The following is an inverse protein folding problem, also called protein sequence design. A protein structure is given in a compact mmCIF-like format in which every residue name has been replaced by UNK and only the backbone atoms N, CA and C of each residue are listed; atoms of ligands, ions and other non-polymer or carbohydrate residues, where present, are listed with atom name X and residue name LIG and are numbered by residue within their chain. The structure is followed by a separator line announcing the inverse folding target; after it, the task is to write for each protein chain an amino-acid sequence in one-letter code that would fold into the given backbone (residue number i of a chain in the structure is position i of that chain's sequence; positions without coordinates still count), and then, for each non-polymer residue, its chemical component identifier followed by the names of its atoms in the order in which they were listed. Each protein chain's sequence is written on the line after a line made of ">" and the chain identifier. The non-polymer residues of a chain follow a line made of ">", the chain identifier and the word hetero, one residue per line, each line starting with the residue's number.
data_IF_102822106505
#
_entry.id   IF_102822106505
#
_cell.length_a   1.000
_cell.length_b   1.000
_cell.length_c   1.000
_cell.angle_alpha   90.00
_cell.angle_beta   90.00
_cell.angle_gamma   90.00
#
_symmetry.space_group_name_H-M   'P 1'
#
loop_
_entity.id
_entity.type
_entity.pdbx_description
1 polymer ?
#
# COMPACT_ATOMS: atom_id res chain seq x y z
N UNK A 1 -12.12 -0.08 5.24
CA UNK A 1 -11.81 -1.86 4.56
C UNK A 1 -11.80 -1.77 2.83
N UNK A 2 -10.78 -2.35 2.49
CA UNK A 2 -10.32 -2.58 1.35
C UNK A 2 -11.62 -3.16 0.34
N UNK A 3 -12.40 -3.60 0.56
CA UNK A 3 -14.34 -3.82 0.33
C UNK A 3 -14.95 -2.25 -0.05
N UNK A 4 -14.17 -1.00 0.54
CA UNK A 4 -15.15 -0.07 -0.09
C UNK A 4 -15.39 0.16 -1.57
N UNK A 5 -16.28 0.82 -1.59
CA UNK A 5 -16.44 0.68 -3.02
C UNK A 5 -15.20 1.71 -3.62
N UNK A 6 -14.77 2.79 -3.04
CA UNK A 6 -13.73 4.02 -3.39
C UNK A 6 -12.37 3.27 -3.27
N UNK A 7 -12.30 1.92 -2.46
CA UNK A 7 -10.80 1.47 -2.54
C UNK A 7 -11.01 0.66 -3.79
N UNK A 8 -12.32 0.33 -3.69
CA UNK A 8 -12.01 -1.38 -4.98
C UNK A 8 -12.21 -0.42 -6.34
N UNK A 9 -12.85 0.86 -6.49
CA UNK A 9 -12.42 1.33 -8.05
C UNK A 9 -11.03 1.94 -7.91
N UNK A 10 -10.04 2.52 -6.85
CA UNK A 10 -9.40 3.01 -7.22
C UNK A 10 -7.95 1.71 -7.54
N UNK A 11 -8.43 0.68 -6.41
CA UNK A 11 -7.47 -0.29 -6.72
C UNK A 11 -7.81 -0.87 -8.03
N UNK A 12 -9.14 -0.82 -9.25
CA UNK A 12 -9.31 -1.05 -9.71
C UNK A 12 -8.76 -0.77 -11.31
N UNK A 13 -8.67 0.66 -10.74
CA UNK A 13 -8.00 1.85 -11.92
C UNK A 13 -6.25 1.49 -11.63
N UNK A 14 -5.84 1.52 -10.95
CA UNK A 14 -4.25 1.19 -10.37
C UNK A 14 -4.43 0.07 -11.42
N UNK A 15 -5.06 -1.06 -11.55
CA UNK A 15 -4.46 -2.05 -12.14
C UNK A 15 -4.77 -2.32 -13.97
N UNK A 16 -5.70 -1.17 -14.25
CA UNK A 16 -5.91 -0.99 -15.03
C UNK A 16 -4.55 -0.17 -16.32
N UNK A 17 -4.14 0.85 -15.18
CA UNK A 17 -3.00 1.10 -15.76
C UNK A 17 -1.99 1.14 -15.72
N UNK A 18 -1.98 -0.61 -15.04
CA UNK A 18 -0.53 -1.25 -14.69
C UNK A 18 0.27 -0.67 -13.92
N UNK A 19 0.00 0.20 -12.75
CA UNK A 19 0.63 0.74 -11.90
C UNK A 19 1.48 -0.26 -10.71
N UNK A 20 2.60 0.32 -10.71
CA UNK A 20 3.25 -0.96 -9.71
C UNK A 20 3.14 -0.54 -8.61
N UNK A 21 2.60 -1.07 -7.35
CA UNK A 21 2.72 -0.17 -6.19
C UNK A 21 2.51 -1.73 -5.48
N UNK A 22 2.84 -0.82 -4.03
CA UNK A 22 2.52 -2.23 -2.63
C UNK A 22 1.53 -1.31 -1.07
N UNK A 23 0.60 -2.22 -1.23
CA UNK A 23 0.23 -1.87 -0.03
C UNK A 23 0.75 -1.90 1.11
N UNK A 24 1.22 -1.31 1.83
CA UNK A 24 2.04 -0.76 2.93
C UNK A 24 1.00 -0.15 4.48
N UNK A 25 1.55 0.21 5.56
CA UNK A 25 1.04 0.77 6.40
C UNK A 25 -0.05 -0.23 6.95
N UNK A 26 -1.45 0.80 7.80
CA UNK A 26 -2.41 -0.61 8.59
C UNK A 26 -2.44 -1.45 7.92
N UNK A 27 -3.16 -1.09 6.74
CA UNK A 27 -3.57 -2.65 6.25
C UNK A 27 -2.67 -3.86 6.07
N UNK A 28 -1.53 -3.44 5.27
CA UNK A 28 -0.36 -4.46 5.75
C UNK A 28 -0.18 -4.79 6.95
N UNK A 29 -0.53 -4.28 7.78
CA UNK A 29 -0.31 -5.18 9.47
C UNK A 29 -0.99 -5.70 9.53
N UNK A 30 -2.69 -5.63 9.08
CA UNK A 30 -3.31 -6.53 9.05
C UNK A 30 -3.90 -7.61 8.80
N UNK A 31 -2.88 -7.62 7.49
CA UNK A 31 -2.69 -8.84 6.19
C UNK A 31 -2.11 -10.04 7.49
N UNK A 32 -0.77 -9.49 8.21
CA UNK A 32 -0.14 -10.76 8.72
C UNK A 32 -0.38 -10.65 10.37
N UNK A 33 -1.53 -9.49 10.83
CA UNK A 33 -1.67 -9.85 12.53
C UNK A 33 -3.17 -9.61 12.61
N UNK A 34 -4.17 -9.49 13.97
CA UNK A 34 -4.75 -8.80 13.82
C UNK A 34 -5.51 -8.01 13.37
N UNK A 35 -6.94 -7.24 12.88
CA UNK A 35 -7.32 -6.37 12.50
C UNK A 35 -7.36 -5.43 13.23
N UNK A 36 -7.23 -4.31 13.11
CA UNK A 36 -7.51 -3.05 13.53
C UNK A 36 -8.01 -2.02 12.87
N UNK A 37 -8.39 -0.85 13.89
CA UNK A 37 -9.32 0.05 13.00
C UNK A 37 -8.11 1.18 12.03
N UNK A 38 -8.37 1.60 10.81
CA UNK A 38 -7.07 2.48 10.34
C UNK A 38 -8.07 3.02 9.29
N UNK A 39 -7.95 4.42 8.81
CA UNK A 39 -8.76 5.72 7.96
C UNK A 39 -8.17 5.63 6.63
N UNK A 40 -7.03 4.89 7.04
CA UNK A 40 -5.80 4.95 6.13
C UNK A 40 -5.29 4.55 4.83
N UNK A 41 -5.45 3.99 3.61
CA UNK A 41 -5.05 3.27 2.90
C UNK A 41 -3.65 3.92 2.29
N UNK A 42 -2.31 3.10 2.30
CA UNK A 42 -1.44 3.46 2.17
C UNK A 42 -0.92 2.65 0.70
N UNK A 43 -0.16 3.02 -0.08
CA UNK A 43 0.53 2.58 -1.60
C UNK A 43 2.10 3.35 -1.26
N UNK A 44 3.09 2.29 -1.44
CA UNK A 44 4.54 2.43 -1.77
C UNK A 44 4.52 2.09 -3.65
N UNK A 45 4.93 3.33 -4.52
CA UNK A 45 4.76 3.11 -5.87
C UNK A 45 6.44 3.12 -5.85
N UNK A 46 6.74 2.48 -7.35
CA UNK A 46 8.12 2.60 -8.12
C UNK A 46 8.32 4.41 -8.31
N UNK A 47 9.51 4.75 -8.59
CA UNK A 47 9.40 6.23 -9.12
C UNK A 47 10.34 6.16 -9.78
N UNK A 48 10.45 5.00 -10.84
CA UNK A 48 10.57 5.49 -12.51
C UNK A 48 9.86 5.79 -13.18
N UNK A 49 10.41 6.86 -14.45
CA UNK A 49 9.58 7.65 -14.80
C UNK A 49 8.15 7.07 -15.55
N UNK A 50 8.31 5.75 -16.45
CA UNK A 50 7.31 5.63 -16.36
C UNK A 50 6.29 4.89 -15.68
N UNK A 51 6.23 4.48 -14.68
CA UNK A 51 5.38 4.30 -13.00
C UNK A 51 4.96 5.72 -13.20
N UNK A 52 5.83 6.82 -12.57
CA UNK A 52 5.07 7.99 -12.23
C UNK A 52 3.88 8.30 -13.25
N UNK A 53 4.31 8.53 -14.43
CA UNK A 53 3.54 8.95 -15.43
C UNK A 53 2.01 7.96 -15.53
N UNK A 54 2.37 6.37 -14.95
CA UNK A 54 0.91 5.61 -14.89
C UNK A 54 0.00 6.18 -13.61
N UNK A 55 1.11 6.11 -12.63
CA UNK A 55 0.10 6.49 -11.25
C UNK A 55 -0.20 7.99 -11.17
N UNK A 56 0.23 9.04 -12.18
CA UNK A 56 -0.50 10.37 -12.59
C UNK A 56 -1.82 10.22 -13.49
N UNK A 57 -1.53 9.45 -14.36
CA UNK A 57 -3.02 8.64 -15.03
C UNK A 57 -4.02 8.29 -14.58
N UNK A 58 -3.86 7.20 -13.75
CA UNK A 58 -4.74 6.39 -12.63
C UNK A 58 -4.92 7.38 -11.84
N UNK A 59 -4.24 8.01 -10.98
CA UNK A 59 -5.22 9.42 -10.25
C UNK A 59 -5.70 10.06 -10.97
N UNK A 60 -5.95 10.57 -11.86
CA UNK A 60 -6.62 11.45 -12.96
C UNK A 60 -7.71 11.09 -13.10
N UNK A 61 -8.02 9.64 -13.76
CA UNK A 61 -9.16 8.68 -13.81
C UNK A 61 -9.93 8.88 -12.83
N UNK A 62 -9.20 8.46 -11.63
CA UNK A 62 -10.02 8.66 -10.37
C UNK A 62 -10.68 9.57 -9.73
N UNK A 63 -10.27 10.92 -10.47
CA UNK A 63 -10.93 12.21 -9.82
C UNK A 63 -10.02 12.90 -8.88
N UNK A 64 -8.62 11.89 -8.43
CA UNK A 64 -7.76 12.97 -7.40
C UNK A 64 -7.38 14.12 -7.59
N UNK A 65 -7.46 15.37 -6.69
CA UNK A 65 -7.00 16.64 -6.86
C UNK A 65 -5.08 16.57 -7.15
N UNK A 66 -5.41 17.34 -8.72
CA UNK A 66 -3.84 16.73 -9.10
C UNK A 66 -3.21 18.59 -9.47
N UNK A 67 -4.06 19.72 -8.80
CA UNK A 67 -3.84 20.79 -9.09
C UNK A 67 -2.05 21.25 -9.00
N UNK A 68 -1.12 21.57 -10.07
CA UNK A 68 0.06 22.38 -9.86
C UNK A 68 1.13 20.73 -9.66
N UNK A 69 0.60 19.88 -9.78
CA UNK A 69 1.12 18.59 -9.61
C UNK A 69 1.48 18.22 -11.25
N UNK A 70 2.32 17.31 -11.49
CA UNK A 70 2.65 16.96 -12.83
C UNK A 70 3.55 15.39 -11.95
N UNK A 71 3.47 14.34 -13.42
CA UNK A 71 4.40 12.92 -13.12
C UNK A 71 5.99 13.17 -12.53
N UNK A 72 6.62 14.07 -12.62
CA UNK A 72 7.45 14.22 -11.88
C UNK A 72 7.50 14.39 -10.60
N UNK A 73 6.42 14.71 -9.89
CA UNK A 73 6.39 14.47 -8.42
C UNK A 73 6.33 13.52 -7.79
N UNK A 74 6.13 12.74 -8.97
CA UNK A 74 6.03 11.16 -7.94
C UNK A 74 7.42 10.19 -8.57
N UNK A 75 8.35 11.07 -9.47
CA UNK A 75 9.50 10.17 -9.38
C UNK A 75 10.57 11.16 -8.20
N UNK A 76 9.82 11.79 -7.29
CA UNK A 76 10.91 12.21 -6.00
C UNK A 76 10.65 11.81 -5.00
N UNK A 77 11.58 10.86 -4.45
CA UNK A 77 11.51 9.74 -3.15
C UNK A 77 11.51 10.70 -2.13
N UNK A 78 11.78 11.70 -1.88
CA UNK A 78 10.90 12.68 -0.61
C UNK A 78 9.84 13.38 -0.35
N UNK A 79 9.08 12.89 -1.56
CA UNK A 79 7.93 13.67 -1.33
C UNK A 79 6.50 12.66 -0.88
N UNK A 80 5.51 12.70 -0.74
CA UNK A 80 4.50 11.69 -0.55
C UNK A 80 3.62 12.67 -1.20
N UNK A 81 2.28 11.93 -1.53
CA UNK A 81 0.77 11.98 -2.28
C UNK A 81 -0.42 11.88 -0.86
N UNK A 82 -1.08 12.81 -0.58
CA UNK A 82 -1.93 12.77 0.31
C UNK A 82 -3.16 13.10 -0.08
N UNK A 83 -4.29 12.49 -0.42
CA UNK A 83 -5.73 12.89 -0.98
C UNK A 83 -6.90 12.13 0.23
N UNK A 84 -7.95 12.53 0.20
CA UNK A 84 -8.98 12.60 1.09
C UNK A 84 -8.95 12.87 2.57
N UNK A 85 -10.12 12.71 3.05
CA UNK A 85 -10.21 12.57 4.48
C UNK A 85 -11.17 11.17 5.02
N UNK A 86 -11.66 10.68 6.40
CA UNK A 86 -12.11 9.50 6.79
C UNK A 86 -13.41 10.34 5.82
N UNK A 87 -14.22 9.00 6.02
CA UNK A 87 -13.31 7.62 5.82
C UNK A 87 -12.80 7.08 4.96
N UNK A 88 -12.59 7.63 3.67
CA UNK A 88 -11.59 7.82 2.49
C UNK A 88 -10.28 8.67 2.37
N UNK A 89 -9.20 7.91 2.74
CA UNK A 89 -8.08 8.74 2.53
C UNK A 89 -6.82 7.64 1.92
N UNK A 90 -6.24 8.08 1.29
CA UNK A 90 -5.13 8.03 0.49
C UNK A 90 -3.91 8.30 0.36
N UNK A 91 -2.80 7.86 1.06
CA UNK A 91 -1.50 8.16 1.13
C UNK A 91 -0.73 7.66 0.38
N UNK A 92 0.07 7.86 -1.10
CA UNK A 92 1.20 7.45 -1.83
C UNK A 92 2.89 8.14 -1.24
N UNK A 93 3.81 7.30 -0.88
CA UNK A 93 5.05 6.90 -0.54
C UNK A 93 5.44 6.84 -2.02
N UNK A 94 6.41 7.85 -2.18
CA UNK A 94 7.81 7.36 -2.86
C UNK A 94 8.71 6.59 -2.52
N UNK A 95 8.82 7.28 -1.09
CA UNK A 95 10.25 5.91 0.07
C UNK A 95 9.25 5.29 0.43
N UNK A 96 9.94 4.34 1.37
CA UNK A 96 9.82 3.95 2.75
C UNK A 96 11.13 3.62 3.48
N UNK A 97 11.48 3.90 5.05
CA UNK A 97 13.02 3.29 5.35
C UNK A 97 13.26 2.23 5.09
N UNK A 98 14.44 2.12 4.94
CA UNK A 98 15.06 0.48 5.41
C UNK A 98 14.90 -0.59 4.30
N UNK A 99 14.01 -0.38 3.12
CA UNK A 99 13.68 -0.98 2.42
C UNK A 99 13.82 -0.54 0.54
N UNK A 100 14.38 -1.40 -0.09
CA UNK A 100 14.51 -0.52 -1.89
C UNK A 100 13.19 -1.29 -2.55
N UNK A 101 12.59 -0.37 -2.90
CA UNK A 101 11.37 -1.04 -4.08
C UNK A 101 11.51 -2.17 -4.45
N UNK A 102 12.27 -2.11 -5.46
CA UNK A 102 12.71 -3.67 -6.83
C UNK A 102 12.79 -4.84 -5.80
N UNK A 103 13.77 -4.69 -5.02
CA UNK A 103 13.53 -6.00 -3.67
C UNK A 103 12.26 -6.12 -3.33
N UNK A 104 11.68 -4.81 -2.68
CA UNK A 104 10.51 -5.53 -1.73
C UNK A 104 9.18 -6.07 -3.11
N UNK A 105 8.99 -5.64 -4.48
CA UNK A 105 8.15 -5.69 -5.14
C UNK A 105 8.31 -7.38 -5.58
N UNK A 106 9.74 -7.40 -5.85
CA UNK A 106 9.98 -9.22 -6.06
C UNK A 106 9.57 -10.15 -5.13
N UNK A 107 9.59 -10.31 -3.68
CA UNK A 107 9.57 -10.54 -2.47
C UNK A 107 7.55 -10.26 -2.03
N UNK A 108 7.01 -9.37 -2.56
CA UNK A 108 5.62 -9.26 -2.32
C UNK A 108 4.71 -10.06 -2.44
N UNK A 109 3.80 -9.85 -1.79
CA UNK A 109 2.24 -11.36 -1.86
C UNK A 109 1.30 -10.41 -2.13
N UNK A 110 0.84 -11.69 -3.64
CA UNK A 110 -0.42 -10.88 -3.52
C UNK A 110 -1.49 -11.87 -3.11
N UNK A 111 -2.73 -11.01 -2.80
CA UNK A 111 -4.08 -11.35 -2.81
C UNK A 111 -5.24 -10.94 -3.90
N UNK A 112 -5.92 -12.05 -4.02
CA UNK A 112 -7.11 -12.06 -4.74
C UNK A 112 -8.27 -11.75 -4.37
N UNK A 113 -8.95 -10.47 -4.64
CA UNK A 113 -10.02 -10.02 -3.52
C UNK A 113 -11.15 -9.76 -4.73
N UNK A 114 -12.51 -10.45 -4.94
CA UNK A 114 -12.91 -10.02 -6.22
C UNK A 114 -12.77 -9.52 -7.50
N UNK A 115 -11.69 -10.83 -7.40
CA UNK A 115 -11.27 -10.26 -9.11
C UNK A 115 -9.96 -9.99 -9.09
N UNK A 116 -9.70 -8.92 -8.66
CA UNK A 116 -8.49 -7.80 -8.26
C UNK A 116 -7.72 -8.62 -7.39
N UNK A 117 -6.02 -8.37 -7.77
CA UNK A 117 -4.89 -8.67 -7.57
C UNK A 117 -4.26 -7.78 -6.63
N UNK A 118 -3.87 -7.79 -5.35
CA UNK A 118 -3.51 -6.80 -4.98
C UNK A 118 -2.41 -7.54 -4.08
N UNK A 119 -1.27 -6.43 -4.55
CA UNK A 119 -0.01 -6.62 -4.39
C UNK A 119 0.32 -6.21 -2.17
N UNK A 120 1.07 -7.22 -1.55
CA UNK A 120 1.43 -6.09 -0.20
C UNK A 120 2.86 -6.24 -0.25
N UNK A 121 3.43 -5.29 0.55
CA UNK A 121 5.00 -5.78 1.30
C UNK A 121 4.76 -6.89 1.85
N UNK A 122 5.84 -7.66 1.62
CA UNK A 122 6.23 -8.23 2.42
C UNK A 122 5.92 -8.46 4.04
N UNK A 123 5.58 -9.62 5.10
CA UNK A 123 5.64 -9.48 6.46
C UNK A 123 7.17 -9.24 6.71
N UNK A 124 8.41 -9.48 6.34
CA UNK A 124 9.54 -9.50 6.32
C UNK A 124 10.18 -7.94 5.67
N UNK A 125 10.04 -7.81 4.93
CA UNK A 125 10.10 -6.58 4.52
C UNK A 125 8.98 -5.23 5.19
N UNK A 126 8.09 -5.37 5.82
CA UNK A 126 7.22 -4.67 6.55
C UNK A 126 8.02 -4.54 7.66
N UNK A 127 8.60 -5.32 8.43
CA UNK A 127 9.35 -5.66 9.70
C UNK A 127 10.56 -4.73 9.62
N UNK A 128 11.17 -4.91 8.52
CA UNK A 128 12.31 -4.13 8.30
C UNK A 128 12.15 -2.71 8.48
N UNK A 129 11.38 -1.67 7.10
CA UNK A 129 10.93 -0.53 7.28
C UNK A 129 10.35 0.00 8.44
N UNK A 130 9.52 -0.70 9.05
CA UNK A 130 9.01 -0.53 10.86
C UNK A 130 10.47 -0.28 11.90
N UNK A 131 11.33 -0.81 11.33
CA UNK A 131 12.62 -1.21 12.51
C UNK A 131 13.10 0.10 12.28
N UNK A 132 13.29 0.43 10.71
CA UNK A 132 13.85 1.69 10.67
C UNK A 132 13.12 3.09 10.78
N UNK A 133 12.15 2.43 11.15
CA UNK A 133 11.40 4.29 11.11
C UNK A 133 11.42 4.43 12.65
N UNK A 134 11.55 3.00 13.33
CA UNK A 134 11.80 3.54 14.96
C UNK A 134 10.41 4.29 15.51
N UNK A 135 9.30 4.79 15.14
CA UNK A 135 8.72 5.21 16.22
C UNK A 135 7.79 4.19 17.03
N UNK A 136 7.42 4.69 18.37
CA UNK A 136 6.91 3.90 19.19
C UNK A 136 5.90 2.76 18.94
N UNK A 137 4.59 3.15 17.75
CA UNK A 137 4.16 2.56 17.32
C UNK A 137 4.33 1.31 16.35
N UNK A 138 5.69 1.92 15.85
CA UNK A 138 6.29 1.28 14.51
C UNK A 138 6.67 -0.10 15.65
N UNK A 139 7.17 0.04 16.37
CA UNK A 139 8.42 -1.08 17.34
C UNK A 139 7.22 -2.20 17.71
N UNK A 140 5.78 -1.67 18.08
CA UNK A 140 4.70 -2.56 18.62
C UNK A 140 4.25 -3.32 17.70
N UNK A 141 4.41 -3.04 16.62
CA UNK A 141 3.77 -3.13 15.11
C UNK A 141 5.21 -4.22 15.07
N UNK A 142 5.98 -4.30 14.99
CA UNK A 142 7.31 -5.30 14.97
C UNK A 142 7.05 -6.43 15.28
N UNK A 143 7.04 -6.03 16.81
CA UNK A 143 6.85 -7.17 17.66
C UNK A 143 5.50 -7.91 17.36
N UNK A 144 4.01 -7.34 16.86
CA UNK A 144 3.01 -8.21 16.68
C UNK A 144 3.31 -8.95 15.38
N UNK A 145 4.00 -8.43 14.58
CA UNK A 145 4.58 -8.72 12.92
C UNK A 145 5.33 -10.18 13.20
N UNK A 146 6.80 -9.84 13.82
CA UNK A 146 7.18 -10.80 14.60
C UNK A 146 6.95 -12.04 15.44
N UNK A 147 5.44 -11.72 16.44
CA UNK A 147 5.21 -13.34 17.05
C UNK A 147 3.87 -13.77 16.72
N UNK A 148 3.40 -13.34 14.59
CA UNK A 148 2.47 -13.79 13.99
C UNK A 148 2.48 -15.18 13.25
N UNK A 149 1.67 -15.79 13.61
CA UNK A 149 1.83 -17.56 12.71
C UNK A 149 1.34 -16.69 11.18
N UNK A 150 2.27 -18.23 10.70
CA UNK A 150 2.06 -17.57 9.45
C UNK A 150 0.62 -17.91 9.12
N UNK A 151 -0.01 -17.19 7.85
CA UNK A 151 -1.36 -17.20 7.53
C UNK A 151 -1.41 -18.32 6.15
N UNK A 152 -2.66 -19.01 6.16
CA UNK A 152 -3.01 -19.79 4.91
C UNK A 152 -3.50 -19.02 4.31
N UNK A 153 -3.32 -19.05 2.62
CA UNK A 153 -4.07 -18.26 1.87
C UNK A 153 -5.40 -18.45 1.73
N UNK A 154 -5.97 -19.59 2.52
CA UNK A 154 -7.23 -19.42 2.14
C UNK A 154 -8.02 -18.42 3.59
N UNK A 155 -7.00 -18.55 4.69
CA UNK A 155 -7.49 -17.52 5.77
C UNK A 155 -8.01 -16.08 5.48
N UNK A 156 -6.86 -15.67 4.68
CA UNK A 156 -7.36 -14.22 3.91
C UNK A 156 -8.55 -14.57 3.46
N UNK A 157 -8.97 -15.00 2.32
CA UNK A 157 -10.19 -14.82 1.87
C UNK A 157 -11.35 -14.35 2.64
N UNK A 158 -11.23 -15.47 3.94
CA UNK A 158 -12.35 -15.33 5.20
C UNK A 158 -12.09 -14.32 5.62
N UNK A 159 -10.91 -13.81 5.80
CA UNK A 159 -11.21 -12.55 6.48
C UNK A 159 -11.55 -11.26 5.71
N UNK A 160 -11.34 -11.20 4.82
CA UNK A 160 -11.93 -9.94 3.28
C UNK A 160 -13.26 -10.16 3.08
N UNK A 161 -13.98 -11.65 3.38
CA UNK A 161 -15.41 -11.66 2.90
C UNK A 161 -16.56 -11.40 4.59
N UNK A 162 -15.69 -11.09 5.74
CA UNK A 162 -16.04 -10.80 6.77
C UNK A 162 -15.97 -9.04 7.12
#
# INVERSE_FOLDING_TARGET
>A
MLTSPDFRELLSIFRSYQVKYLVVGGYAVMKYTEPRYTNDLDFWIATDRQNAERVFAALKAFGAPLTNLSPDDFTQEAYFYQMGKAPFRLDIMMSIPGVEFQSAWDRREEIELEGLVIPFISRLDLIRAKKASGRPQDLIDVQNLENAEPRNPADDKTAADS
#
